data_IF_962628363325
#
_entry.id   IF_962628363325
#
_cell.length_a   1.000
_cell.length_b   1.000
_cell.length_c   1.000
_cell.angle_alpha   90.00
_cell.angle_beta   90.00
_cell.angle_gamma   90.00
#
_symmetry.space_group_name_H-M   'P 1'
#
loop_
_entity.id
_entity.type
_entity.pdbx_description
1 polymer ?
#
# COMPACT_ATOMS: atom_id res chain seq x y z
N UNK A 1 0.29 -1.09 -3.50
CA UNK A 1 0.97 -1.71 -5.11
C UNK A 1 -0.97 -1.50 -5.94
N UNK A 2 -0.78 -1.10 -6.74
CA UNK A 2 -1.95 -1.36 -7.99
C UNK A 2 -2.03 -3.25 -8.03
N UNK A 3 -3.65 -3.25 -8.07
CA UNK A 3 -4.23 -4.35 -8.69
C UNK A 3 -4.26 -4.03 -10.39
N UNK A 4 -4.94 -3.54 -10.39
CA UNK A 4 -5.55 -2.97 -11.65
C UNK A 4 -5.32 -1.53 -12.04
N UNK A 5 -5.30 -1.09 -13.42
CA UNK A 5 -5.55 -0.32 -14.31
C UNK A 5 -6.71 -0.21 -14.88
N UNK A 6 -7.38 0.76 -14.59
CA UNK A 6 -8.44 1.01 -16.47
C UNK A 6 -8.35 2.82 -16.71
N UNK A 7 -8.32 2.50 -18.53
CA UNK A 7 -8.46 4.07 -19.11
C UNK A 7 -9.52 4.58 -18.86
N UNK A 8 -10.66 3.92 -18.36
CA UNK A 8 -12.19 4.64 -18.09
C UNK A 8 -12.74 4.83 -16.31
N UNK A 9 -12.91 5.76 -16.29
CA UNK A 9 -13.52 6.12 -15.03
C UNK A 9 -14.97 5.44 -14.49
N UNK A 10 -14.78 4.04 -13.35
CA UNK A 10 -15.56 3.21 -12.75
C UNK A 10 -17.14 4.35 -11.84
N UNK A 11 -16.65 5.79 -11.71
CA UNK A 11 -17.01 6.51 -10.62
C UNK A 11 -17.88 7.29 -11.94
N UNK A 12 -17.71 7.90 -12.82
CA UNK A 12 -18.66 8.42 -13.62
C UNK A 12 -19.25 7.54 -14.57
N UNK A 13 -19.23 6.65 -15.10
CA UNK A 13 -20.10 5.22 -15.74
C UNK A 13 -20.79 4.50 -14.85
N UNK A 14 -21.04 4.80 -13.43
CA UNK A 14 -21.76 4.52 -12.26
C UNK A 14 -22.73 4.93 -11.87
N UNK A 15 -21.48 6.51 -11.75
CA UNK A 15 -22.88 7.18 -11.00
C UNK A 15 -23.87 7.86 -12.22
N UNK A 16 -23.78 7.66 -12.96
CA UNK A 16 -24.49 8.35 -14.30
C UNK A 16 -24.41 9.69 -14.94
N UNK A 17 -22.65 10.27 -14.33
CA UNK A 17 -22.32 11.17 -15.17
C UNK A 17 -21.63 11.10 -16.19
N UNK A 18 -22.03 11.58 -17.62
CA UNK A 18 -21.60 11.68 -18.91
C UNK A 18 -20.03 12.50 -18.48
N UNK A 19 -19.22 12.38 -19.33
CA UNK A 19 -17.82 12.85 -19.19
C UNK A 19 -18.06 14.40 -19.28
N UNK A 20 -18.47 15.33 -19.97
CA UNK A 20 -19.15 16.42 -20.03
C UNK A 20 -19.73 17.14 -18.57
N UNK A 21 -20.43 16.49 -18.06
CA UNK A 21 -21.37 16.50 -16.74
C UNK A 21 -20.69 16.29 -15.14
N UNK A 22 -19.04 15.84 -15.36
CA UNK A 22 -18.86 14.84 -13.92
C UNK A 22 -18.16 16.23 -13.44
N UNK A 23 -19.17 16.08 -11.98
CA UNK A 23 -18.94 16.86 -10.86
C UNK A 23 -17.76 16.72 -9.75
N UNK A 24 -17.01 15.72 -10.42
CA UNK A 24 -15.76 15.67 -10.26
C UNK A 24 -15.47 14.71 -8.56
N UNK A 25 -16.45 13.63 -8.30
CA UNK A 25 -17.04 12.61 -6.85
C UNK A 25 -15.52 12.44 -6.59
N UNK A 26 -14.65 11.63 -7.65
CA UNK A 26 -13.24 11.24 -7.16
C UNK A 26 -12.75 12.34 -6.02
N UNK A 27 -12.91 13.34 -6.30
CA UNK A 27 -11.91 14.26 -5.48
C UNK A 27 -12.75 14.93 -3.95
N UNK A 28 -13.50 14.57 -3.78
CA UNK A 28 -14.03 14.71 -2.54
C UNK A 28 -14.28 13.74 -1.66
N UNK A 29 -14.43 12.21 -2.13
CA UNK A 29 -14.46 11.05 -1.11
C UNK A 29 -13.48 10.54 -1.38
N UNK A 30 -13.10 9.50 -0.35
CA UNK A 30 -12.45 8.27 -0.61
C UNK A 30 -13.44 7.21 -1.44
N UNK A 31 -13.17 6.10 -1.78
CA UNK A 31 -14.09 5.26 -2.60
C UNK A 31 -13.60 3.70 -2.29
N UNK A 32 -14.19 2.69 -2.46
CA UNK A 32 -13.49 1.30 -2.01
C UNK A 32 -14.90 0.33 -3.23
N UNK A 33 -14.11 -0.48 -3.59
CA UNK A 33 -14.66 -1.62 -4.15
C UNK A 33 -14.67 -2.94 -3.17
N UNK A 34 -15.91 -3.32 -3.18
CA UNK A 34 -16.13 -4.61 -2.04
C UNK A 34 -16.14 -6.02 -2.49
N UNK A 35 -15.30 -6.93 -2.48
CA UNK A 35 -15.55 -7.77 -2.88
C UNK A 35 -16.46 -9.10 -2.04
N UNK A 36 -17.14 -10.02 -2.53
CA UNK A 36 -18.00 -10.76 -1.86
C UNK A 36 -17.93 -11.58 -0.95
N UNK A 37 -16.25 -11.38 -0.45
CA UNK A 37 -15.49 -11.59 1.03
C UNK A 37 -15.63 -10.69 2.06
N UNK A 38 -15.97 -9.48 1.53
CA UNK A 38 -15.86 -8.39 2.30
C UNK A 38 -14.70 -7.58 2.44
N UNK A 39 -13.81 -7.92 1.34
CA UNK A 39 -12.23 -7.47 1.27
C UNK A 39 -12.63 -5.71 0.66
N UNK A 40 -12.24 -4.58 1.05
CA UNK A 40 -12.69 -3.41 0.76
C UNK A 40 -11.27 -3.34 0.31
N UNK A 41 -11.47 -2.95 -1.23
CA UNK A 41 -9.90 -1.91 -2.29
C UNK A 41 -10.09 -0.98 -2.48
N UNK A 42 -9.37 -0.23 -2.09
CA UNK A 42 -9.04 1.25 -2.59
C UNK A 42 -9.25 1.49 -3.39
N UNK A 43 -9.91 2.44 -4.53
CA UNK A 43 -9.98 3.19 -5.48
C UNK A 43 -9.53 4.79 -5.51
N UNK A 44 -8.58 4.98 -6.50
CA UNK A 44 -8.26 6.50 -6.77
C UNK A 44 -8.25 6.73 -8.70
N UNK A 45 -8.31 7.85 -8.78
CA UNK A 45 -8.36 8.66 -10.04
C UNK A 45 -7.20 9.48 -10.01
N UNK A 46 -6.55 9.51 -11.39
CA UNK A 46 -5.71 10.59 -11.59
C UNK A 46 -6.38 11.44 -12.66
N UNK A 47 -5.40 12.52 -12.72
CA UNK A 47 -5.39 14.02 -13.21
C UNK A 47 -6.55 13.52 -14.95
N UNK A 48 -6.13 12.46 -15.14
CA UNK A 48 -6.52 11.98 -16.59
C UNK A 48 -7.75 10.58 -16.48
N UNK A 49 -8.48 11.01 -15.67
CA UNK A 49 -9.56 10.45 -15.01
C UNK A 49 -9.12 8.72 -14.89
N UNK A 50 -7.99 8.49 -15.51
CA UNK A 50 -7.70 6.64 -14.97
C UNK A 50 -7.92 6.39 -14.00
N UNK A 51 -8.76 4.96 -13.70
CA UNK A 51 -8.96 4.33 -13.01
C UNK A 51 -8.18 3.55 -12.05
N UNK A 52 -7.95 3.45 -10.55
CA UNK A 52 -6.83 2.07 -9.88
C UNK A 52 -7.33 1.91 -9.07
N UNK A 53 -7.31 0.32 -9.09
CA UNK A 53 -7.63 -0.17 -7.85
C UNK A 53 -6.32 -0.38 -7.07
N UNK A 54 -6.67 -0.54 -5.74
CA UNK A 54 -5.39 -1.15 -5.11
C UNK A 54 -5.60 -2.25 -4.09
N UNK A 55 -4.87 -3.03 -3.72
CA UNK A 55 -4.79 -4.37 -3.15
C UNK A 55 -5.57 -3.76 -1.40
N UNK A 56 -6.39 -4.76 -0.97
CA UNK A 56 -7.26 -4.31 0.10
C UNK A 56 -5.90 -4.44 0.92
N UNK A 57 -5.13 -4.94 1.37
CA UNK A 57 -3.85 -5.27 2.73
C UNK A 57 -2.83 -3.77 1.74
N UNK A 58 -2.34 -3.84 3.34
CA UNK A 58 -0.89 -3.14 2.86
C UNK A 58 0.68 -4.42 2.72
N UNK A 59 1.21 -4.49 2.25
CA UNK A 59 2.48 -5.38 2.16
C UNK A 59 3.28 -5.08 2.95
N UNK A 60 3.33 -5.65 3.80
CA UNK A 60 5.08 -5.61 5.16
C UNK A 60 5.80 -6.86 4.99
N UNK A 61 7.18 -6.09 4.72
CA UNK A 61 8.10 -7.31 5.17
C UNK A 61 8.82 -6.86 6.01
N UNK A 62 8.34 -6.37 7.33
CA UNK A 62 9.76 -5.77 8.45
C UNK A 62 10.15 -6.90 9.17
N UNK A 63 9.40 -7.89 9.44
CA UNK A 63 9.61 -9.02 9.95
C UNK A 63 10.52 -9.82 9.13
N UNK A 64 10.52 -10.11 8.08
CA UNK A 64 11.63 -10.81 6.70
C UNK A 64 12.61 -9.40 6.39
N UNK A 65 12.87 -8.89 7.28
CA UNK A 65 13.81 -7.89 6.96
C UNK A 65 15.29 -8.38 6.44
N UNK A 66 15.61 -9.09 7.70
CA UNK A 66 17.01 -9.94 8.16
C UNK A 66 16.99 -11.24 6.82
N UNK A 67 16.07 -11.60 6.53
CA UNK A 67 16.03 -12.32 5.18
C UNK A 67 15.89 -12.06 4.26
N UNK A 68 15.68 -10.57 3.35
CA UNK A 68 15.88 -10.38 2.69
C UNK A 68 16.90 -9.02 2.58
N UNK A 69 17.36 -8.70 3.81
CA UNK A 69 18.96 -8.40 3.27
C UNK A 69 20.03 -9.84 3.43
N UNK A 70 19.93 -10.55 3.49
CA UNK A 70 20.46 -12.06 3.60
C UNK A 70 20.51 -11.97 1.67
N UNK A 71 19.70 -11.58 1.37
CA UNK A 71 19.89 -11.83 -0.56
C UNK A 71 20.97 -10.31 -0.79
N UNK A 72 21.68 -9.67 -0.28
CA UNK A 72 22.18 -8.63 -0.62
C UNK A 72 21.51 -7.63 -1.60
N UNK A 73 20.69 -7.12 -1.59
CA UNK A 73 19.88 -6.60 -2.68
C UNK A 73 20.33 -4.90 -2.64
N UNK A 74 21.02 -4.70 -3.88
CA UNK A 74 21.34 -3.02 -3.72
C UNK A 74 20.80 -2.05 -3.17
N UNK A 75 18.67 -2.12 -3.26
CA UNK A 75 17.93 -1.07 -2.90
C UNK A 75 17.22 -1.76 -2.29
N UNK A 76 16.13 -1.84 -1.22
CA UNK A 76 15.23 -1.62 -0.71
C UNK A 76 13.98 -0.39 -1.36
N UNK A 77 12.93 -0.69 -2.10
CA UNK A 77 11.83 0.64 -2.05
C UNK A 77 11.18 0.17 -0.97
N UNK A 78 10.30 1.27 -0.67
CA UNK A 78 8.97 1.48 0.24
C UNK A 78 8.01 2.23 -0.60
N UNK A 79 7.12 1.84 -1.26
CA UNK A 79 6.34 2.19 -1.97
C UNK A 79 5.09 2.99 -0.77
N UNK A 80 5.17 4.23 -1.34
CA UNK A 80 4.56 5.47 0.28
C UNK A 80 3.33 6.59 -1.04
N UNK A 81 3.20 5.89 -1.80
CA UNK A 81 2.07 6.73 -2.97
C UNK A 81 0.79 6.68 -2.24
N UNK A 82 0.30 5.89 -1.46
CA UNK A 82 -0.93 6.60 -0.41
C UNK A 82 -0.83 6.70 0.92
N UNK A 83 0.58 6.87 1.35
CA UNK A 83 0.29 7.13 2.55
C UNK A 83 1.18 9.19 2.69
N UNK A 84 0.34 9.52 3.73
CA UNK A 84 0.50 11.18 3.98
C UNK A 84 2.20 10.96 4.28
N UNK A 85 2.50 12.11 4.28
CA UNK A 85 4.10 12.58 4.77
C UNK A 85 4.50 12.00 5.92
N UNK A 86 3.92 12.41 6.74
CA UNK A 86 4.44 11.85 8.33
C UNK A 86 3.98 10.33 8.46
N UNK A 87 3.28 10.01 7.64
CA UNK A 87 3.00 8.37 7.57
C UNK A 87 4.17 7.79 7.24
N UNK A 88 4.84 8.19 6.01
CA UNK A 88 5.90 7.68 5.10
C UNK A 88 7.36 7.74 5.58
N UNK A 89 6.83 9.57 6.76
CA UNK A 89 8.58 9.59 7.20
C UNK A 89 8.47 8.55 8.19
N UNK A 90 7.55 8.15 9.02
CA UNK A 90 7.49 7.46 10.03
C UNK A 90 8.08 5.78 9.60
N UNK A 91 7.06 5.72 8.88
CA UNK A 91 7.52 4.42 7.93
C UNK A 91 8.81 4.15 7.73
N UNK A 92 9.51 5.39 7.13
CA UNK A 92 11.26 5.30 6.47
C UNK A 92 11.88 5.42 7.55
N UNK A 93 11.56 5.62 8.95
CA UNK A 93 12.19 5.73 9.88
C UNK A 93 12.24 4.27 10.63
N UNK A 94 11.14 3.82 10.55
CA UNK A 94 11.13 2.07 11.09
C UNK A 94 12.10 1.27 10.45
N UNK A 95 11.72 1.13 8.89
CA UNK A 95 12.26 0.52 8.34
C UNK A 95 13.90 0.97 8.32
N UNK A 96 14.70 2.19 8.47
CA UNK A 96 16.00 2.03 8.68
C UNK A 96 16.46 1.97 9.77
N UNK A 97 15.60 2.07 11.09
CA UNK A 97 16.03 1.62 12.36
C UNK A 97 16.42 -0.15 12.56
N UNK A 98 15.20 -0.58 11.91
CA UNK A 98 15.46 -2.20 12.08
C UNK A 98 16.62 -2.49 11.09
N UNK A 99 16.86 -2.07 9.84
CA UNK A 99 18.30 -1.97 9.35
C UNK A 99 19.33 -2.46 9.94
N UNK A 100 19.57 -0.96 10.50
CA UNK A 100 20.76 -0.37 11.66
C UNK A 100 21.17 -1.34 12.66
N UNK A 101 19.90 -1.66 13.03
CA UNK A 101 20.36 -2.90 14.23
C UNK A 101 21.02 -4.31 13.37
N UNK A 102 20.00 -4.58 12.43
CA UNK A 102 20.42 -5.69 11.66
C UNK A 102 22.70 -5.72 11.43
N UNK A 103 22.63 -4.30 11.17
CA UNK A 103 23.76 -3.93 10.53
C UNK A 103 24.93 -4.25 11.34
N UNK A 104 24.44 -3.67 13.27
CA UNK A 104 25.22 -3.77 14.12
C UNK A 104 25.53 -4.42 14.54
N UNK A 105 24.56 -6.09 14.19
CA UNK A 105 25.09 -7.36 14.74
C UNK A 105 23.54 -7.08 15.96
N UNK A 106 22.84 -6.36 16.45
CA UNK A 106 21.07 -6.39 16.78
C UNK A 106 20.38 -6.95 16.67
N UNK A 107 19.61 -7.22 16.88
CA UNK A 107 18.16 -8.20 17.19
C UNK A 107 17.39 -7.29 17.02
N UNK A 108 16.59 -6.51 15.86
CA UNK A 108 15.24 -5.86 16.35
C UNK A 108 14.30 -6.22 16.75
N UNK A 109 13.12 -5.30 17.23
CA UNK A 109 12.32 -5.66 18.05
C UNK A 109 11.29 -5.63 16.77
N UNK A 110 10.68 -6.64 16.18
CA UNK A 110 9.98 -6.65 15.12
C UNK A 110 8.58 -6.58 15.16
N UNK A 111 8.15 -7.01 16.65
CA UNK A 111 6.56 -7.06 17.33
C UNK A 111 6.72 -5.48 17.23
N UNK A 112 7.21 -5.06 17.90
CA UNK A 112 7.26 -3.45 18.13
C UNK A 112 7.27 -2.57 16.81
N UNK A 113 7.79 -2.70 15.87
CA UNK A 113 8.57 -2.57 14.69
C UNK A 113 6.77 -2.47 14.15
N UNK A 114 6.10 -3.87 14.10
CA UNK A 114 5.10 -3.91 12.95
C UNK A 114 3.90 -3.08 13.91
N UNK A 115 3.86 -3.12 15.24
CA UNK A 115 2.89 -2.54 16.07
C UNK A 115 2.47 -0.50 15.95
N UNK A 116 3.83 -0.21 15.57
CA UNK A 116 4.20 0.84 15.11
C UNK A 116 3.72 1.19 13.85
N UNK A 117 4.10 0.47 12.92
CA UNK A 117 3.46 0.30 11.75
C UNK A 117 2.02 0.16 11.30
N UNK A 118 1.47 -0.55 12.15
CA UNK A 118 -0.12 -0.90 12.09
C UNK A 118 -0.89 0.35 13.03
N UNK A 119 -0.84 1.03 13.48
CA UNK A 119 -1.18 2.40 13.80
C UNK A 119 -0.83 3.28 12.80
N UNK A 120 -0.13 3.58 11.32
CA UNK A 120 -0.17 4.33 10.27
C UNK A 120 -0.38 3.70 9.53
N UNK A 121 -0.96 2.36 9.09
CA UNK A 121 -1.54 1.47 8.42
C UNK A 121 -3.29 2.01 8.05
N UNK A 122 -3.60 2.54 6.78
CA UNK A 122 -5.61 2.26 7.07
C UNK A 122 -5.58 0.81 6.78
N UNK A 123 -4.99 -0.04 6.51
CA UNK A 123 -5.63 -1.68 6.54
C UNK A 123 -4.27 -2.51 7.29
N UNK A 124 -5.50 -3.77 7.08
CA UNK A 124 -4.66 -5.03 7.71
C UNK A 124 -3.30 -5.18 6.75
N UNK A 125 -2.11 -5.89 7.61
CA UNK A 125 -1.02 -6.38 6.77
C UNK A 125 -1.01 -7.76 5.69
N UNK A 126 -0.30 -7.87 4.85
CA UNK A 126 -0.03 -9.22 4.04
C UNK A 126 1.39 -8.83 3.84
N UNK A 127 1.67 -10.52 3.64
CA UNK A 127 3.16 -11.10 2.72
C UNK A 127 3.03 -10.86 1.31
N UNK A 128 1.68 -11.06 0.79
CA UNK A 128 1.29 -10.57 -0.89
C UNK A 128 1.16 -12.56 -1.03
N UNK A 129 2.12 -12.46 -2.25
CA UNK A 129 2.26 -13.72 -2.68
C UNK A 129 3.72 -14.39 -2.56
N UNK A 130 4.69 -13.63 -1.93
CA UNK A 130 6.19 -13.76 -1.75
C UNK A 130 6.24 -14.88 -1.31
N UNK A 131 5.88 -15.64 -0.19
CA UNK A 131 5.49 -17.14 -0.12
C UNK A 131 4.69 -18.02 -0.43
N UNK A 132 4.00 -17.69 -1.56
CA UNK A 132 2.51 -18.85 -2.16
C UNK A 132 3.57 -19.00 -3.61
N UNK A 133 3.78 -17.86 -4.77
CA UNK A 133 4.01 -17.94 -5.66
C UNK A 133 2.54 -17.23 -6.14
N UNK A 134 2.71 -16.53 -7.86
CA UNK A 134 1.86 -16.78 -8.29
C UNK A 134 1.71 -17.51 -9.38
N UNK A 135 0.84 -18.71 -9.77
CA UNK A 135 0.66 -19.78 -10.52
C UNK A 135 0.05 -19.32 -12.08
#
# INVERSE_FOLDING_TARGET
MILMQSRYCLLGGRVGLEPEKCTRPCLKDEYYLRDGKGFEFPVSTDRECRFYVFNSRTLCMMEDLARLLALRPTSLRIEGRRLKADELKMTVKLYRQAIDELWTGNRPDFVKYQQQLAKLSNSAFTKGHYYRGVA
#
